data_IF_226680282021
#
_entry.id   IF_226680282021
#
_cell.length_a   1.000
_cell.length_b   1.000
_cell.length_c   1.000
_cell.angle_alpha   90.00
_cell.angle_beta   90.00
_cell.angle_gamma   90.00
#
_symmetry.space_group_name_H-M   'P 1'
#
loop_
_entity.id
_entity.type
_entity.pdbx_description
1 polymer ?
#
# COMPACT_ATOMS: atom_id res chain seq x y z
N UNK A 1 11.95 -5.78 -19.47
CA UNK A 1 11.20 -4.96 -21.24
C UNK A 1 10.08 -4.37 -20.19
N UNK A 2 9.50 -2.91 -20.48
CA UNK A 2 8.72 -1.89 -20.48
C UNK A 2 7.30 -2.98 -20.87
N UNK A 3 6.29 -2.95 -20.00
CA UNK A 3 5.32 -3.37 -20.38
C UNK A 3 4.03 -3.06 -20.18
N UNK A 4 2.92 -2.44 -21.43
CA UNK A 4 1.62 -1.86 -20.38
C UNK A 4 0.71 -2.79 -19.86
N UNK A 5 0.12 -2.60 -18.68
CA UNK A 5 -0.91 -3.74 -18.35
C UNK A 5 -1.92 -2.70 -17.87
N UNK A 6 -3.02 -3.45 -18.48
CA UNK A 6 -4.35 -2.53 -18.54
C UNK A 6 -5.15 -3.38 -17.17
N UNK A 7 -5.78 -2.46 -16.40
CA UNK A 7 -6.11 -2.78 -14.91
C UNK A 7 -7.90 -3.33 -15.20
N UNK A 8 -7.79 -3.58 -16.53
CA UNK A 8 -9.60 -3.77 -16.53
C UNK A 8 -10.81 -2.52 -15.99
N UNK A 9 -10.18 -1.83 -15.25
CA UNK A 9 -11.07 -0.76 -14.66
C UNK A 9 -10.60 0.61 -15.58
N UNK A 10 -11.93 1.43 -15.17
CA UNK A 10 -11.70 2.80 -15.67
C UNK A 10 -11.10 3.20 -17.01
N UNK A 11 -10.64 2.19 -17.69
CA UNK A 11 -9.50 2.44 -18.73
C UNK A 11 -8.55 2.98 -18.49
N UNK A 12 -7.70 2.88 -17.28
CA UNK A 12 -6.82 2.63 -16.80
C UNK A 12 -5.78 1.65 -16.82
N UNK A 13 -4.45 1.95 -17.62
CA UNK A 13 -3.09 1.49 -17.46
C UNK A 13 -1.91 1.86 -17.04
N UNK A 14 -1.17 0.96 -16.19
CA UNK A 14 -0.18 0.94 -16.16
C UNK A 14 1.10 0.39 -16.53
N UNK A 15 2.33 1.06 -16.47
CA UNK A 15 3.68 0.67 -16.97
C UNK A 15 4.00 -0.49 -15.98
N UNK A 16 4.66 -1.58 -16.04
CA UNK A 16 5.56 -2.68 -15.67
C UNK A 16 6.74 -3.02 -16.27
N UNK A 17 7.62 -3.46 -15.63
CA UNK A 17 8.96 -4.13 -15.92
C UNK A 17 9.26 -5.05 -15.99
N UNK A 18 9.18 -6.21 -16.35
CA UNK A 18 9.80 -8.00 -15.99
C UNK A 18 11.07 -7.92 -14.95
N UNK A 19 12.24 -6.99 -15.33
CA UNK A 19 13.49 -6.97 -14.68
C UNK A 19 12.97 -6.20 -13.27
N UNK A 20 11.89 -5.84 -12.86
CA UNK A 20 11.84 -5.19 -12.06
C UNK A 20 10.55 -5.81 -10.69
N UNK A 21 10.03 -5.33 -9.75
CA UNK A 21 9.13 -6.04 -9.11
C UNK A 21 7.71 -5.80 -9.88
N UNK A 22 6.92 -6.91 -10.08
CA UNK A 22 5.64 -6.63 -10.58
C UNK A 22 4.29 -7.13 -9.17
N UNK A 23 3.71 -6.39 -9.41
CA UNK A 23 2.44 -6.52 -7.87
C UNK A 23 1.48 -8.04 -8.10
N UNK A 24 1.58 -8.17 -7.31
CA UNK A 24 0.22 -9.46 -7.43
C UNK A 24 -0.95 -9.06 -6.93
N UNK A 25 -1.72 -10.34 -6.85
CA UNK A 25 -2.99 -9.99 -6.72
C UNK A 25 -3.33 -9.46 -4.98
N UNK A 26 -2.25 -9.54 -4.38
CA UNK A 26 -2.44 -8.69 -2.85
C UNK A 26 -2.85 -7.03 -2.68
N UNK A 27 -2.60 -6.41 -4.14
CA UNK A 27 -2.46 -5.25 -4.67
C UNK A 27 -3.99 -5.07 -4.90
N UNK A 28 -4.77 -5.39 -5.23
CA UNK A 28 -6.11 -5.78 -6.30
C UNK A 28 -6.67 -5.80 -4.82
N UNK A 29 -6.14 -7.01 -3.97
CA UNK A 29 -7.30 -7.31 -2.75
C UNK A 29 -7.18 -5.59 -1.79
N UNK A 30 -5.90 -5.49 -1.71
CA UNK A 30 -5.90 -4.33 -0.75
C UNK A 30 -6.85 -2.97 -0.98
N UNK A 31 -6.61 -2.77 -2.26
CA UNK A 31 -7.70 -1.66 -2.99
C UNK A 31 -9.03 -1.55 -3.21
N UNK A 32 -9.56 -3.26 -3.49
CA UNK A 32 -10.92 -3.51 -2.66
C UNK A 32 -11.43 -3.61 -1.41
N UNK A 33 -10.49 -3.96 -0.51
CA UNK A 33 -10.69 -3.69 0.77
C UNK A 33 -10.85 -2.27 1.59
N UNK A 34 -10.25 -1.26 0.72
CA UNK A 34 -10.22 0.15 1.33
C UNK A 34 -11.24 0.64 1.23
N UNK A 35 -12.10 0.97 2.54
CA UNK A 35 -13.46 1.85 2.03
C UNK A 35 -12.72 3.42 1.67
N UNK A 36 -13.48 3.49 0.79
CA UNK A 36 -13.37 4.85 -0.16
C UNK A 36 -14.07 6.18 0.34
N UNK A 37 -14.46 7.57 1.00
CA UNK A 37 -15.17 8.18 1.51
C UNK A 37 -15.35 9.88 0.31
N UNK A 38 -16.56 9.86 -0.15
CA UNK A 38 -15.99 11.48 -0.68
C UNK A 38 -15.45 12.50 -0.56
N UNK A 39 -14.13 13.04 -1.12
CA UNK A 39 -13.50 13.97 -0.86
C UNK A 39 -12.22 13.64 0.07
N UNK A 40 -12.08 11.90 -0.76
CA UNK A 40 -10.34 11.68 0.48
C UNK A 40 -9.10 12.29 -0.75
N UNK A 41 -8.17 12.53 0.25
CA UNK A 41 -6.49 12.54 -0.35
C UNK A 41 -5.98 11.34 0.03
N UNK A 42 -5.52 10.70 -0.91
CA UNK A 42 -4.42 9.44 -0.17
C UNK A 42 -3.36 9.25 -0.74
N UNK A 43 -2.79 8.88 0.32
CA UNK A 43 -1.50 8.04 0.04
C UNK A 43 -1.60 6.74 -0.09
N UNK A 44 -0.56 6.75 -0.68
CA UNK A 44 -0.12 4.95 -1.54
C UNK A 44 1.40 4.91 -0.87
N UNK A 45 1.87 4.66 -0.11
CA UNK A 45 3.07 4.12 0.99
C UNK A 45 3.58 3.00 0.31
N UNK A 46 4.81 2.91 -0.23
CA UNK A 46 5.67 1.79 -0.88
C UNK A 46 5.03 1.29 -1.89
N UNK A 47 4.09 2.57 -2.87
CA UNK A 47 3.65 2.67 -4.06
C UNK A 47 3.98 1.04 -5.00
N UNK A 48 5.32 1.16 -5.20
CA UNK A 48 6.28 0.54 -6.58
C UNK A 48 5.39 1.36 -7.55
N UNK A 49 5.08 0.66 -8.69
CA UNK A 49 4.87 1.49 -9.71
C UNK A 49 3.28 2.03 -9.63
N UNK A 50 2.87 2.31 -8.82
CA UNK A 50 1.06 2.45 -8.12
C UNK A 50 0.33 1.74 -8.34
N UNK A 51 0.47 0.84 -8.70
CA UNK A 51 -1.02 -0.78 -8.62
C UNK A 51 -2.13 0.18 -7.98
N UNK A 52 -1.94 0.27 -6.21
CA UNK A 52 -2.78 0.26 -5.47
C UNK A 52 -3.65 1.66 -5.26
N UNK A 53 -3.24 1.82 -5.97
CA UNK A 53 -3.37 3.86 -5.89
C UNK A 53 -4.11 3.67 -6.98
N UNK A 54 -3.57 3.45 -8.03
CA UNK A 54 -4.54 3.57 -9.64
C UNK A 54 -5.75 2.64 -9.46
N UNK A 55 -5.83 1.50 -9.00
CA UNK A 55 -6.52 0.51 -9.02
C UNK A 55 -7.89 1.08 -8.34
N UNK A 56 -7.74 1.41 -6.52
CA UNK A 56 -8.24 2.26 -6.21
C UNK A 56 -9.14 3.44 -6.40
N UNK A 57 -8.19 4.41 -7.14
CA UNK A 57 -8.86 5.53 -8.05
C UNK A 57 -10.12 4.74 -9.34
N UNK A 58 -9.42 3.60 -10.08
CA UNK A 58 -10.43 3.16 -10.75
C UNK A 58 -11.67 2.65 -10.27
N UNK A 59 -11.68 2.18 -9.58
CA UNK A 59 -12.86 2.23 -8.11
C UNK A 59 -13.67 3.10 -8.17
N UNK A 60 -13.49 4.06 -8.01
CA UNK A 60 -13.66 5.35 -6.90
C UNK A 60 -13.73 6.78 -7.17
N UNK A 61 -13.45 6.86 -8.99
CA UNK A 61 -12.76 8.19 -9.72
C UNK A 61 -13.50 9.43 -8.42
N UNK A 62 -14.79 9.11 -8.32
CA UNK A 62 -15.53 10.46 -8.15
C UNK A 62 -15.72 10.81 -6.11
N UNK A 63 -15.15 9.77 -5.98
CA UNK A 63 -14.92 10.41 -3.94
C UNK A 63 -13.52 10.67 -4.07
N UNK A 64 -12.11 10.37 -4.90
CA UNK A 64 -10.98 10.61 -4.61
C UNK A 64 -10.60 11.42 -5.35
N UNK A 65 -10.39 12.60 -4.58
CA UNK A 65 -9.90 13.82 -4.54
C UNK A 65 -8.47 13.79 -5.51
N UNK A 66 -7.54 13.25 -4.56
CA UNK A 66 -5.81 12.77 -4.99
C UNK A 66 -5.43 11.85 -4.65
N UNK A 67 -4.25 11.29 -4.94
CA UNK A 67 -3.74 10.45 -4.62
C UNK A 67 -1.53 10.83 -4.92
N UNK A 68 -1.18 10.25 -3.67
CA UNK A 68 0.41 10.65 -3.46
C UNK A 68 0.81 9.36 -3.71
N UNK A 69 2.12 8.60 -4.57
CA UNK A 69 2.63 7.91 -4.12
C UNK A 69 3.92 8.08 -3.67
N UNK A 70 4.44 7.37 -2.32
CA UNK A 70 5.82 7.80 -2.15
C UNK A 70 6.67 6.06 -2.33
N UNK A 71 7.44 6.16 -2.59
CA UNK A 71 8.34 5.05 -3.30
C UNK A 71 9.49 5.18 -3.35
N UNK A 72 10.30 5.01 -2.69
CA UNK A 72 12.02 4.48 -2.27
C UNK A 72 12.86 4.43 -3.89
N UNK A 73 12.43 3.32 -4.73
CA UNK A 73 12.69 2.54 -5.62
C UNK A 73 12.87 3.42 -7.03
N UNK A 74 14.05 4.49 -7.43
CA UNK A 74 14.06 5.13 -8.61
C UNK A 74 13.31 4.85 -9.63
N UNK A 75 13.78 3.32 -10.22
CA UNK A 75 13.18 2.84 -11.08
C UNK A 75 11.20 2.75 -11.26
N UNK A 76 11.18 2.04 -10.11
CA UNK A 76 9.72 1.93 -9.89
C UNK A 76 8.62 3.52 -9.88
N UNK A 77 9.20 4.38 -9.16
CA UNK A 77 9.11 5.61 -8.99
C UNK A 77 8.58 6.42 -10.42
N UNK A 78 9.79 5.90 -11.53
CA UNK A 78 9.63 6.49 -12.87
C UNK A 78 8.57 5.65 -13.45
N UNK A 79 8.42 4.61 -14.20
CA UNK A 79 7.37 3.66 -14.04
C UNK A 79 5.94 4.70 -13.44
N UNK A 80 5.83 4.80 -12.23
CA UNK A 80 4.40 5.26 -11.71
C UNK A 80 4.24 7.08 -12.24
N UNK A 81 5.46 7.42 -12.23
CA UNK A 81 5.06 8.75 -13.09
C UNK A 81 4.75 9.11 -14.42
N UNK A 82 5.57 7.80 -15.17
CA UNK A 82 5.04 7.50 -16.43
C UNK A 82 3.35 6.96 -16.96
N UNK A 83 2.96 6.05 -15.79
CA UNK A 83 1.86 5.78 -15.80
C UNK A 83 0.60 7.05 -15.13
N UNK A 84 0.58 8.11 -14.50
CA UNK A 84 -0.05 8.88 -14.41
C UNK A 84 -0.14 10.01 -15.70
N UNK A 85 1.52 9.96 -16.28
CA UNK A 85 1.57 10.95 -17.47
C UNK A 85 0.88 9.90 -19.05
N UNK A 86 0.36 8.70 -18.48
CA UNK A 86 -0.38 8.27 -19.78
C UNK A 86 -1.37 8.03 -19.83
N UNK A 87 -2.24 8.45 -18.49
CA UNK A 87 -3.61 8.20 -17.96
C UNK A 87 -4.26 9.73 -17.96
N UNK A 88 -3.45 10.69 -18.35
CA UNK A 88 -3.71 11.87 -18.65
C UNK A 88 -4.37 12.30 -16.62
N UNK A 89 -3.64 11.98 -15.55
CA UNK A 89 -4.13 12.18 -14.33
C UNK A 89 -3.03 13.26 -13.59
N UNK A 90 -2.03 13.86 -14.28
CA UNK A 90 -1.06 14.76 -13.71
C UNK A 90 -2.00 16.15 -12.95
N UNK A 91 -3.16 16.18 -12.91
CA UNK A 91 -3.98 17.29 -11.87
C UNK A 91 -4.45 16.28 -10.69
N UNK A 92 -4.34 15.15 -10.70
CA UNK A 92 -4.84 14.41 -9.96
C UNK A 92 -3.98 13.25 -8.33
N UNK A 93 -2.41 12.74 -9.54
CA UNK A 93 -1.90 12.19 -9.01
C UNK A 93 -0.51 12.85 -9.04
N UNK A 94 0.37 12.30 -7.90
CA UNK A 94 1.65 13.12 -7.31
C UNK A 94 2.61 11.36 -7.11
N UNK A 95 4.23 12.05 -7.20
CA UNK A 95 4.49 10.89 -6.84
C UNK A 95 5.89 11.43 -6.38
N UNK A 96 6.53 11.20 -5.19
CA UNK A 96 7.57 11.17 -4.37
C UNK A 96 8.59 10.30 -4.36
N UNK A 97 9.72 10.57 -4.69
CA UNK A 97 10.98 9.21 -4.63
C UNK A 97 11.60 9.56 -3.32
N UNK A 98 11.01 8.78 -2.00
CA UNK A 98 11.86 8.83 -0.85
C UNK A 98 11.19 7.16 -0.30
N UNK A 99 12.19 7.49 0.75
CA UNK A 99 11.62 6.25 1.64
C UNK A 99 10.61 6.76 2.75
N UNK A 100 9.66 6.00 3.06
CA UNK A 100 8.53 6.40 4.23
C UNK A 100 9.25 6.75 5.31
N UNK A 101 10.20 6.69 5.77
CA UNK A 101 10.76 7.02 6.93
C UNK A 101 11.02 8.67 6.42
N UNK A 102 11.57 9.02 5.72
CA UNK A 102 12.38 10.24 5.73
C UNK A 102 10.48 11.08 4.42
N UNK A 103 9.43 10.86 4.59
CA UNK A 103 8.72 11.94 3.91
C UNK A 103 8.81 13.08 5.10
N UNK A 104 9.16 13.89 3.88
CA UNK A 104 8.76 15.53 4.67
C UNK A 104 7.76 15.79 5.41
N UNK A 105 8.12 16.37 6.19
CA UNK A 105 7.21 17.20 7.48
C UNK A 105 6.01 17.76 6.92
N UNK A 106 6.12 18.64 5.50
CA UNK A 106 4.76 19.22 5.11
C UNK A 106 3.56 18.02 4.45
N UNK A 107 4.12 16.76 4.29
CA UNK A 107 3.25 15.99 3.93
C UNK A 107 2.35 15.32 5.05
N UNK A 108 2.36 15.71 6.59
CA UNK A 108 2.13 15.47 7.83
C UNK A 108 0.71 15.69 8.28
N UNK A 109 -0.45 15.00 8.32
CA UNK A 109 -1.29 15.40 8.72
C UNK A 109 -2.55 15.70 8.05
N UNK A 110 -1.96 15.87 6.38
CA UNK A 110 -2.43 15.65 4.54
C UNK A 110 -3.51 14.52 4.09
N UNK A 111 -3.02 13.66 4.44
CA UNK A 111 -3.90 12.24 4.04
C UNK A 111 -5.03 11.87 5.26
N UNK A 112 -6.22 11.71 4.13
CA UNK A 112 -7.55 10.95 4.78
C UNK A 112 -7.70 9.56 4.73
N UNK A 113 -6.76 8.90 4.03
CA UNK A 113 -6.39 7.66 3.96
C UNK A 113 -5.33 7.54 3.48
N UNK A 114 -4.27 6.48 3.66
CA UNK A 114 -3.39 5.89 3.46
C UNK A 114 -3.85 3.99 3.00
N UNK A 115 -3.18 3.90 2.15
CA UNK A 115 -2.64 2.47 1.65
C UNK A 115 -1.44 1.91 1.19
N UNK A 116 -1.09 0.99 1.78
CA UNK A 116 0.51 0.49 1.62
C UNK A 116 0.33 -1.21 1.41
N UNK A 117 0.97 -1.37 0.74
CA UNK A 117 1.46 -2.39 1.11
C UNK A 117 3.00 -2.92 0.15
N UNK A 118 3.25 -3.26 1.73
CA UNK A 118 4.95 -2.74 2.14
C UNK A 118 5.83 -4.37 2.09
N UNK A 119 6.81 -4.32 1.39
CA UNK A 119 7.68 -5.40 1.17
C UNK A 119 7.69 -6.53 2.63
N UNK A 120 7.22 -7.74 2.26
CA UNK A 120 6.60 -8.56 3.54
C UNK A 120 8.24 -9.69 3.59
N UNK A 121 9.50 -10.13 3.38
CA UNK A 121 10.13 -10.74 3.86
C UNK A 121 11.12 -10.37 4.87
N UNK A 122 11.16 -11.22 5.84
CA UNK A 122 12.77 -10.62 6.78
C UNK A 122 13.37 -11.05 5.80
N UNK A 123 14.95 -10.32 6.95
CA UNK A 123 16.23 -10.33 6.08
C UNK A 123 16.93 -11.60 6.22
N UNK A 124 16.15 -12.73 6.83
CA UNK A 124 16.81 -14.37 7.33
C UNK A 124 16.20 -14.75 6.05
N UNK A 125 15.09 -14.77 4.85
CA UNK A 125 14.92 -15.59 4.09
C UNK A 125 15.73 -16.23 2.78
N UNK A 126 16.59 -17.44 3.30
CA UNK A 126 18.11 -17.75 2.02
C UNK A 126 17.11 -17.76 0.80
N UNK A 127 16.84 -16.92 0.32
CA UNK A 127 16.15 -17.16 -0.79
C UNK A 127 17.42 -16.28 -1.63
N UNK A 128 18.39 -16.50 -2.41
CA UNK A 128 18.95 -15.75 -3.48
C UNK A 128 18.05 -15.79 -4.68
N UNK A 129 17.64 -14.55 -4.46
CA UNK A 129 16.81 -14.18 -5.84
C UNK A 129 18.23 -13.24 -6.84
N UNK A 130 17.97 -13.78 -8.12
CA UNK A 130 18.63 -13.42 -9.40
C UNK A 130 18.99 -12.24 -10.06
N UNK A 131 18.22 -11.12 -9.41
CA UNK A 131 18.47 -9.60 -9.65
C UNK A 131 18.63 -8.82 -8.22
N UNK A 132 19.68 -7.89 -7.92
CA UNK A 132 20.10 -7.31 -6.75
C UNK A 132 18.43 -6.46 -6.99
N UNK A 133 18.02 -6.18 -7.94
CA UNK A 133 16.46 -5.24 -7.57
C UNK A 133 15.07 -5.65 -7.21
N UNK A 134 14.97 -7.35 -7.13
CA UNK A 134 14.09 -8.08 -6.83
C UNK A 134 14.70 -8.27 -5.05
N UNK A 135 15.79 -8.66 -4.83
CA UNK A 135 16.56 -8.23 -3.62
C UNK A 135 16.30 -7.60 -2.42
N UNK A 136 16.33 -6.52 -3.49
CA UNK A 136 16.22 -5.29 -2.88
C UNK A 136 14.82 -5.26 -2.21
N UNK A 137 13.80 -5.07 -3.53
CA UNK A 137 12.34 -5.33 -3.13
C UNK A 137 11.90 -5.76 -1.96
N UNK A 138 12.47 -7.31 -1.94
CA UNK A 138 12.42 -8.61 -0.94
C UNK A 138 13.30 -8.63 0.28
N UNK A 139 14.56 -7.60 0.59
CA UNK A 139 15.45 -7.74 2.10
C UNK A 139 15.01 -6.22 2.50
N UNK A 140 14.72 -5.33 1.75
CA UNK A 140 15.00 -3.89 2.00
C UNK A 140 14.17 -4.16 2.88
N UNK A 141 15.09 -4.61 3.84
CA UNK A 141 15.42 -4.19 4.75
C UNK A 141 14.20 -3.87 5.40
N UNK A 142 13.42 -4.76 5.61
CA UNK A 142 12.45 -4.74 6.80
C UNK A 142 12.61 -3.48 6.80
N UNK A 143 11.63 -3.14 6.31
CA UNK A 143 10.52 -1.47 6.82
C UNK A 143 10.17 -1.95 7.87
N UNK A 144 10.52 -1.80 8.99
CA UNK A 144 10.42 -2.25 10.36
C UNK A 144 8.86 -1.57 10.81
N UNK A 145 8.09 -2.76 10.55
CA UNK A 145 6.54 -2.59 10.85
C UNK A 145 6.43 -1.57 12.23
N UNK A 146 6.84 -1.26 12.78
CA UNK A 146 7.06 -0.07 13.78
C UNK A 146 7.06 1.20 12.79
N UNK A 147 7.98 1.31 12.24
CA UNK A 147 8.57 2.38 11.44
C UNK A 147 7.44 2.94 10.24
N UNK A 148 7.33 1.75 9.52
CA UNK A 148 5.78 2.08 8.60
C UNK A 148 4.68 2.16 9.61
N UNK A 149 4.43 1.84 10.98
CA UNK A 149 3.21 2.38 11.26
C UNK A 149 3.45 3.51 12.13
N UNK A 150 4.86 4.66 12.50
CA UNK A 150 4.98 5.71 12.60
C UNK A 150 4.53 6.56 11.55
N UNK A 151 5.19 6.44 10.34
CA UNK A 151 4.80 6.84 8.96
C UNK A 151 3.73 7.27 8.35
N UNK A 152 2.97 5.95 8.76
CA UNK A 152 1.51 6.03 8.02
C UNK A 152 0.63 6.74 9.33
N UNK A 153 0.95 6.76 11.05
CA UNK A 153 0.23 7.89 11.76
C UNK A 153 0.90 9.61 11.32
N UNK A 154 2.08 9.52 11.14
CA UNK A 154 2.33 10.73 10.80
C UNK A 154 2.09 11.75 8.89
N UNK A 155 1.50 11.15 8.09
CA UNK A 155 0.83 11.50 7.48
C UNK A 155 -0.48 11.26 7.09
N UNK A 156 -0.97 10.95 7.98
CA UNK A 156 -2.82 10.48 8.23
C UNK A 156 -3.15 11.69 9.17
N UNK A 157 -4.00 12.26 8.79
CA UNK A 157 -4.76 13.45 9.61
C UNK A 157 -5.39 12.92 10.57
N UNK A 158 -6.01 13.20 11.68
CA UNK A 158 -6.54 12.78 12.98
C UNK A 158 -8.22 12.38 12.45
N UNK A 159 -8.13 10.97 13.09
CA UNK A 159 -9.42 10.35 11.98
C UNK A 159 -9.43 9.88 10.91
N UNK A 160 -8.25 10.24 10.06
CA UNK A 160 -7.86 9.45 8.89
C UNK A 160 -7.70 7.59 9.17
N UNK A 161 -7.63 7.00 7.82
CA UNK A 161 -7.70 5.91 8.02
C UNK A 161 -5.96 4.99 7.10
N UNK A 162 -5.89 4.08 8.06
CA UNK A 162 -4.57 3.28 7.65
C UNK A 162 -5.23 1.79 6.75
N UNK A 163 -4.67 1.17 5.74
CA UNK A 163 -5.26 0.04 5.34
C UNK A 163 -4.27 -0.64 4.85
N UNK A 164 -3.94 -1.83 5.08
CA UNK A 164 -2.45 -2.46 4.50
C UNK A 164 -2.81 -4.32 4.35
N UNK A 165 -2.16 -4.65 3.63
CA UNK A 165 -2.23 -5.97 3.59
C UNK A 165 -0.85 -6.47 4.15
N UNK A 166 -0.81 -7.86 4.79
CA UNK A 166 0.63 -8.35 5.43
C UNK A 166 0.26 -9.53 5.15
N UNK A 167 1.53 -10.73 5.94
CA UNK A 167 1.76 -12.11 6.28
C UNK A 167 0.81 -12.32 7.40
N UNK A 168 -0.05 -13.32 7.18
CA UNK A 168 -0.88 -14.14 8.23
C UNK A 168 -0.11 -13.74 9.52
N UNK A 169 1.22 -14.84 9.94
CA UNK A 169 2.13 -15.16 10.77
C UNK A 169 2.54 -13.33 11.42
N UNK A 170 2.27 -12.35 10.55
CA UNK A 170 3.10 -10.98 11.64
C UNK A 170 1.92 -10.40 12.37
N UNK A 171 0.59 -11.12 12.25
CA UNK A 171 -0.74 -9.92 12.49
C UNK A 171 -0.51 -9.50 13.89
N UNK A 172 -0.08 -10.27 14.93
CA UNK A 172 0.23 -9.82 16.16
C UNK A 172 0.85 -8.37 16.25
N UNK A 173 2.64 -8.38 15.27
CA UNK A 173 3.29 -7.70 15.33
C UNK A 173 2.76 -6.44 14.68
N UNK A 174 2.01 -6.63 13.77
CA UNK A 174 0.96 -5.32 12.65
C UNK A 174 0.31 -4.55 13.56
N UNK A 175 -0.26 -5.49 14.91
CA UNK A 175 -1.37 -5.19 15.36
C UNK A 175 -0.71 -3.75 16.61
N UNK A 176 -0.15 -4.33 17.21
CA UNK A 176 1.06 -3.80 18.36
C UNK A 176 1.42 -2.89 17.96
N UNK A 177 2.40 -2.78 16.49
CA UNK A 177 2.91 -1.42 15.66
C UNK A 177 2.01 -0.52 15.41
N UNK A 178 0.94 -0.62 14.97
CA UNK A 178 -0.42 0.15 14.55
C UNK A 178 -0.76 1.14 15.93
N UNK A 179 -0.92 0.21 17.05
CA UNK A 179 -1.37 0.79 18.21
C UNK A 179 -0.73 2.06 18.78
N UNK A 180 0.43 1.50 19.26
CA UNK A 180 1.69 1.55 19.13
C UNK A 180 2.36 3.22 18.80
N UNK A 181 1.71 3.25 17.34
CA UNK A 181 1.58 4.67 17.15
C UNK A 181 0.27 5.46 17.15
N UNK A 182 -0.60 4.91 17.79
CA UNK A 182 -2.00 5.65 17.74
C UNK A 182 -2.93 5.53 16.55
N UNK A 183 -2.68 4.42 15.70
CA UNK A 183 -3.71 3.96 14.92
C UNK A 183 -4.42 2.81 15.42
N UNK A 184 -5.89 2.55 15.75
CA UNK A 184 -6.47 2.02 16.43
C UNK A 184 -6.99 0.81 15.68
N UNK A 185 -6.67 -0.64 15.42
CA UNK A 185 -7.35 -1.26 14.16
C UNK A 185 -8.74 -1.59 14.00
N UNK A 186 -9.74 -1.52 13.59
CA UNK A 186 -11.06 -1.27 13.48
C UNK A 186 -11.71 -2.40 12.39
N UNK A 187 -11.06 -3.31 11.49
CA UNK A 187 -11.64 -3.93 10.79
C UNK A 187 -9.95 -4.81 9.97
N UNK A 188 -10.49 -6.45 10.19
CA UNK A 188 -9.24 -7.33 9.79
C UNK A 188 -10.04 -8.25 8.92
N UNK A 189 -9.73 -8.55 7.77
CA UNK A 189 -9.74 -9.51 6.87
C UNK A 189 -8.82 -10.50 6.36
N UNK A 190 -9.02 -11.90 6.77
CA UNK A 190 -7.90 -13.00 6.29
C UNK A 190 -8.11 -13.13 4.88
N UNK A 191 -7.07 -13.56 4.05
CA UNK A 191 -6.89 -14.11 2.89
C UNK A 191 -6.92 -15.84 2.57
N UNK A 192 -7.53 -16.57 2.42
CA UNK A 192 -6.85 -17.50 1.71
C UNK A 192 -6.15 -18.50 0.35
N UNK A 193 -5.22 -18.43 0.33
CA UNK A 193 -5.19 -19.85 -0.88
C UNK A 193 -5.79 -21.32 -1.36
N UNK A 194 -5.00 -21.91 -1.62
CA UNK A 194 -5.87 -22.98 -1.63
C UNK A 194 -6.03 -24.14 -0.43
N UNK A 195 -5.25 -24.01 0.61
CA UNK A 195 -5.22 -24.01 1.94
C UNK A 195 -6.10 -23.59 2.85
N UNK A 196 -6.48 -24.19 4.02
CA UNK A 196 -7.36 -23.36 4.90
C UNK A 196 -7.47 -22.76 6.01
N UNK A 197 -5.62 -22.73 6.29
CA UNK A 197 -4.78 -21.26 6.54
C UNK A 197 -4.50 -20.13 6.14
N UNK A 198 -4.84 -19.02 6.72
CA UNK A 198 -5.09 -17.61 5.96
C UNK A 198 -3.50 -17.26 5.78
N UNK A 199 -2.87 -17.02 4.81
CA UNK A 199 -1.68 -16.24 4.55
C UNK A 199 -1.30 -15.29 4.60
N UNK A 200 -2.13 -14.15 4.26
CA UNK A 200 -2.78 -12.91 4.38
C UNK A 200 -3.43 -12.63 5.03
N UNK A 201 -3.47 -11.23 5.50
CA UNK A 201 -4.43 -10.33 6.07
C UNK A 201 -4.32 -8.88 5.48
N UNK A 202 -5.21 -8.63 5.44
CA UNK A 202 -5.71 -7.10 5.18
C UNK A 202 -6.45 -6.53 6.26
N UNK A 203 -5.90 -4.76 7.23
CA UNK A 203 -6.29 -4.38 8.45
C UNK A 203 -6.64 -2.83 7.71
N UNK A 204 -7.74 -2.49 8.34
CA UNK A 204 -7.81 -1.55 8.08
C UNK A 204 -7.50 -0.43 10.14
N UNK A 205 -7.02 0.44 10.23
CA UNK A 205 -6.76 1.65 11.20
C UNK A 205 -7.15 2.85 11.41
N UNK A 206 -7.76 3.19 12.32
CA UNK A 206 -8.21 4.66 12.83
C UNK A 206 -6.97 5.50 13.24
N UNK A 207 -6.50 6.70 13.33
CA UNK A 207 -6.08 7.38 13.88
C UNK A 207 -6.74 8.23 14.86
N UNK A 208 -6.09 8.16 16.43
CA UNK A 208 -7.37 8.34 17.36
C UNK A 208 -8.76 7.95 17.47
N UNK A 209 -8.53 6.53 16.90
CA UNK A 209 -9.75 5.64 17.08
C UNK A 209 -9.64 4.95 18.45
N UNK A 210 -10.88 4.91 19.20
CA UNK A 210 -11.55 3.90 20.04
C UNK A 210 -11.64 2.45 19.76
N UNK A 211 -11.43 1.84 20.59
CA UNK A 211 -11.06 0.32 20.68
C UNK A 211 -12.53 0.03 20.03
N UNK A 212 -12.30 -1.95 19.21
CA UNK A 212 -13.63 -2.18 18.65
C UNK A 212 -13.30 -2.77 16.89
N UNK A 213 -12.52 -4.01 17.10
CA UNK A 213 -12.05 -4.25 15.44
C UNK A 213 -13.37 -5.66 15.41
N UNK A 214 -13.93 -5.38 14.36
CA UNK A 214 -14.49 -5.87 13.62
C UNK A 214 -13.28 -7.08 12.78
N UNK A 215 -13.82 -8.43 12.62
CA UNK A 215 -13.24 -9.40 11.84
C UNK A 215 -14.38 -9.73 11.22
N UNK A 216 -13.86 -9.27 9.80
CA UNK A 216 -14.84 -10.38 8.39
C UNK A 216 -14.50 -11.09 8.04
N UNK A 217 -15.84 -11.67 7.25
CA UNK A 217 -15.61 -13.04 6.83
C UNK A 217 -14.25 -13.35 5.78
N UNK A 218 -13.90 -14.25 5.61
CA UNK A 218 -12.25 -14.62 5.15
C UNK A 218 -12.97 -14.52 3.43
N UNK A 219 -11.26 -14.14 2.65
CA UNK A 219 -12.06 -14.23 0.86
C UNK A 219 -10.69 -15.46 0.51
N UNK A 220 -11.26 -16.03 -0.98
CA UNK A 220 -9.87 -16.71 -1.39
C UNK A 220 -9.55 -15.95 -2.71
N UNK A 221 -8.19 -15.99 -2.64
CA UNK A 221 -7.21 -15.13 -3.83
C UNK A 221 -7.17 -16.50 -4.72
#
# INVERSE_FOLDING_TARGET
MLVTEDLGIAGLSIYQDDELYRFTSDSVLLSRFASVKPGEVVADLCSGSGIVGFHLYGLNAEKIKSVTFFEMQKPLYDLSVASIKKNALDDRFFAVNTRVQDIDKSYYGKFSLCVCNPPYMAVDSGAHDKSETVAICKREIALNVTELAKSLAAVLKYGGRACLVHRADRLTDVICALRAAGLEPKRLQFVLAAKPEPYLFMIEAVKGGKSGLKVLGNIKN
#
